data_IF_378378797946
#
_entry.id   IF_378378797946
#
_cell.length_a   1.000
_cell.length_b   1.000
_cell.length_c   1.000
_cell.angle_alpha   90.00
_cell.angle_beta   90.00
_cell.angle_gamma   90.00
#
_symmetry.space_group_name_H-M   'P 1'
#
loop_
_entity.id
_entity.type
_entity.pdbx_description
1 polymer ?
#
# COMPACT_ATOMS: atom_id res chain seq x y z
N UNK A 1 61.41 -24.96 -36.49
CA UNK A 1 61.45 -24.32 -35.70
C UNK A 1 59.23 -24.38 -35.68
N UNK A 2 59.11 -24.57 -34.09
CA UNK A 2 57.74 -24.17 -34.00
C UNK A 2 57.75 -22.55 -34.88
N UNK A 3 56.06 -22.79 -34.66
CA UNK A 3 55.10 -22.79 -33.87
C UNK A 3 53.55 -23.35 -34.32
N UNK A 4 52.81 -23.95 -33.51
CA UNK A 4 51.64 -24.05 -33.09
C UNK A 4 50.37 -23.98 -33.33
N UNK A 5 49.51 -24.96 -33.83
CA UNK A 5 48.58 -24.72 -34.56
C UNK A 5 47.11 -24.01 -33.75
N UNK A 6 46.94 -23.00 -34.25
CA UNK A 6 45.72 -22.44 -33.76
C UNK A 6 44.28 -23.15 -32.90
N UNK A 7 43.80 -23.13 -31.80
CA UNK A 7 42.82 -23.92 -31.11
C UNK A 7 41.32 -22.68 -31.71
N UNK A 8 40.48 -23.64 -32.68
CA UNK A 8 39.30 -23.03 -32.50
C UNK A 8 38.50 -24.06 -31.43
N UNK A 9 38.59 -22.58 -30.20
CA UNK A 9 37.53 -23.18 -29.39
C UNK A 9 35.70 -22.33 -29.96
N UNK A 10 35.08 -23.06 -29.54
CA UNK A 10 33.42 -23.01 -30.25
C UNK A 10 33.17 -22.22 -29.04
N UNK A 11 32.46 -20.73 -29.59
CA UNK A 11 31.48 -20.42 -29.05
C UNK A 11 29.98 -21.22 -29.09
N UNK A 12 29.64 -21.48 -27.90
CA UNK A 12 28.67 -22.30 -27.63
C UNK A 12 27.70 -20.94 -27.74
N UNK A 13 27.18 -20.78 -28.54
CA UNK A 13 25.48 -20.05 -28.79
C UNK A 13 24.54 -20.48 -26.91
N UNK A 14 25.21 -19.55 -26.14
CA UNK A 14 24.22 -19.47 -24.87
C UNK A 14 22.86 -18.53 -25.86
N UNK A 15 22.07 -19.19 -26.57
CA UNK A 15 20.96 -18.59 -26.79
C UNK A 15 20.13 -18.55 -25.72
N UNK A 16 19.82 -17.30 -24.69
CA UNK A 16 19.10 -16.99 -23.46
C UNK A 16 17.71 -17.60 -23.83
N UNK A 17 17.53 -19.09 -22.82
CA UNK A 17 16.11 -19.27 -22.75
C UNK A 17 15.18 -18.67 -22.50
N UNK A 18 14.24 -17.78 -22.76
CA UNK A 18 13.00 -16.98 -21.95
C UNK A 18 12.94 -17.43 -20.42
N UNK A 19 13.12 -16.09 -19.62
CA UNK A 19 13.47 -15.94 -18.06
C UNK A 19 12.33 -16.93 -17.82
N UNK A 20 12.30 -17.63 -17.76
CA UNK A 20 11.39 -18.68 -17.19
C UNK A 20 11.26 -18.55 -15.68
N UNK A 21 10.14 -17.47 -15.55
CA UNK A 21 9.44 -16.93 -14.21
C UNK A 21 8.93 -17.70 -13.29
N UNK A 22 9.97 -18.54 -12.45
CA UNK A 22 9.58 -19.54 -11.54
C UNK A 22 9.14 -18.79 -10.69
N UNK A 23 7.68 -18.87 -10.13
CA UNK A 23 7.61 -18.33 -8.53
C UNK A 23 7.55 -19.26 -7.70
N UNK A 24 8.34 -18.47 -6.26
CA UNK A 24 8.48 -19.15 -5.20
C UNK A 24 7.27 -18.93 -4.60
N UNK A 25 6.76 -20.21 -3.70
CA UNK A 25 5.43 -19.96 -2.39
C UNK A 25 6.47 -20.85 -1.53
N UNK A 26 6.64 -19.96 -0.19
CA UNK A 26 7.59 -20.48 1.35
C UNK A 26 6.26 -20.62 1.66
N UNK A 27 5.91 -22.08 2.46
CA UNK A 27 4.97 -22.14 3.17
C UNK A 27 5.38 -22.87 4.70
N UNK A 28 5.04 -22.26 6.05
CA UNK A 28 4.62 -23.04 7.00
C UNK A 28 3.40 -22.51 8.06
N UNK A 29 3.17 -24.22 8.34
CA UNK A 29 1.76 -24.55 8.87
C UNK A 29 1.91 -25.13 10.52
N UNK A 30 1.64 -24.17 11.42
CA UNK A 30 1.45 -24.71 12.65
C UNK A 30 0.15 -25.81 12.99
N UNK A 31 0.00 -26.52 13.59
CA UNK A 31 -0.67 -28.07 13.82
C UNK A 31 -0.73 -27.49 15.55
N UNK A 32 -1.87 -28.13 16.41
CA UNK A 32 -2.24 -27.85 17.60
C UNK A 32 -2.87 -29.12 17.75
N UNK A 33 -3.09 -29.77 19.38
CA UNK A 33 -3.53 -31.15 19.38
C UNK A 33 -2.83 -32.45 19.54
N UNK A 34 -2.31 -32.63 18.17
CA UNK A 34 -1.57 -34.28 18.31
C UNK A 34 -0.26 -33.92 18.00
N UNK A 35 0.71 -34.45 18.15
CA UNK A 35 2.02 -34.65 17.66
C UNK A 35 2.36 -35.85 17.15
N UNK A 36 1.25 -36.78 16.31
CA UNK A 36 1.35 -37.43 15.08
C UNK A 36 0.44 -37.06 14.67
N UNK A 37 0.85 -36.75 12.86
CA UNK A 37 -0.16 -36.23 12.17
C UNK A 37 0.30 -35.87 10.70
N UNK A 38 0.30 -36.11 9.68
CA UNK A 38 0.81 -35.52 8.19
C UNK A 38 0.15 -34.52 7.55
N UNK A 39 0.78 -33.62 6.88
CA UNK A 39 -0.09 -33.07 6.05
C UNK A 39 0.80 -32.69 5.22
N UNK A 40 -0.71 -32.67 3.74
CA UNK A 40 -0.36 -32.11 2.21
C UNK A 40 -0.56 -31.03 2.19
N UNK A 41 -0.11 -30.49 1.33
CA UNK A 41 0.20 -28.75 0.95
C UNK A 41 0.20 -28.63 -0.84
N UNK A 42 -1.06 -28.42 -1.09
CA UNK A 42 -0.91 -28.53 -2.89
C UNK A 42 -1.50 -27.07 -3.11
N UNK A 43 -0.71 -26.42 -3.74
CA UNK A 43 -0.72 -25.13 -4.34
C UNK A 43 -2.16 -24.87 -6.05
N UNK A 44 -2.94 -24.64 -5.96
CA UNK A 44 -4.45 -24.63 -7.05
C UNK A 44 -4.16 -23.01 -7.82
N UNK A 45 -4.19 -23.59 -9.46
CA UNK A 45 -4.41 -22.27 -10.19
C UNK A 45 -5.82 -21.92 -9.71
N UNK A 46 -6.53 -20.57 -10.68
CA UNK A 46 -7.85 -20.24 -10.78
C UNK A 46 -8.73 -21.32 -11.51
N UNK A 47 -8.41 -22.39 -12.08
CA UNK A 47 -9.19 -23.37 -12.79
C UNK A 47 -8.92 -24.37 -11.48
N UNK A 48 -8.18 -24.47 -10.62
CA UNK A 48 -8.52 -25.63 -9.70
C UNK A 48 -7.38 -26.67 -9.91
N UNK A 49 -6.63 -26.57 -10.62
CA UNK A 49 -5.59 -27.46 -11.57
C UNK A 49 -4.15 -27.09 -10.51
N UNK A 50 -3.93 -28.46 -9.57
CA UNK A 50 -2.67 -28.09 -8.76
C UNK A 50 -1.20 -28.17 -9.68
N UNK A 51 -0.51 -27.06 -9.29
CA UNK A 51 0.94 -26.97 -10.01
C UNK A 51 1.71 -27.30 -9.46
N UNK A 52 1.82 -26.91 -8.04
CA UNK A 52 2.78 -27.77 -7.48
C UNK A 52 2.23 -28.04 -6.02
N UNK A 53 3.36 -29.09 -5.40
CA UNK A 53 2.81 -29.60 -3.80
C UNK A 53 4.01 -29.82 -3.11
N UNK A 54 3.96 -30.02 -2.14
CA UNK A 54 4.67 -30.07 -0.64
C UNK A 54 4.22 -30.85 0.59
N UNK A 55 4.72 -31.83 1.32
CA UNK A 55 4.69 -32.33 2.41
C UNK A 55 5.14 -31.61 3.72
N UNK A 56 4.74 -32.15 4.69
CA UNK A 56 5.25 -31.31 6.48
C UNK A 56 4.47 -29.91 6.57
N UNK A 57 5.32 -29.25 7.48
CA UNK A 57 5.05 -28.11 8.64
C UNK A 57 5.67 -27.07 7.65
N UNK A 58 6.58 -27.34 7.14
CA UNK A 58 7.34 -26.34 6.39
C UNK A 58 7.85 -26.68 4.84
N UNK A 59 7.94 -25.84 3.69
CA UNK A 59 8.50 -26.33 2.61
C UNK A 59 8.48 -24.55 1.55
N UNK A 60 9.39 -24.87 0.52
CA UNK A 60 8.94 -24.30 -0.63
C UNK A 60 8.55 -24.82 -1.67
N UNK A 61 7.54 -24.13 -2.58
CA UNK A 61 6.99 -25.11 -3.78
C UNK A 61 7.22 -24.02 -4.56
N UNK A 62 7.66 -24.28 -6.30
CA UNK A 62 7.99 -23.82 -7.37
C UNK A 62 7.23 -24.05 -8.17
N UNK A 63 6.28 -22.58 -8.65
CA UNK A 63 5.63 -22.55 -9.81
C UNK A 63 6.19 -22.17 -11.19
N UNK A 64 6.72 -23.21 -11.91
CA UNK A 64 6.72 -22.93 -13.31
C UNK A 64 6.24 -21.97 -13.95
N UNK A 65 5.92 -20.98 -14.82
CA UNK A 65 5.57 -19.88 -15.37
C UNK A 65 4.94 -19.44 -14.90
N UNK A 66 4.60 -18.82 -13.60
CA UNK A 66 4.01 -18.35 -12.70
C UNK A 66 2.99 -16.91 -13.05
N UNK A 67 2.05 -16.73 -12.32
CA UNK A 67 1.12 -15.48 -12.94
C UNK A 67 1.71 -14.87 -11.53
N UNK A 68 2.17 -14.08 -11.92
CA UNK A 68 1.79 -12.87 -10.61
C UNK A 68 0.96 -12.25 -10.38
N UNK A 69 0.93 -11.48 -8.65
CA UNK A 69 0.00 -11.16 -8.72
C UNK A 69 0.34 -9.24 -8.93
N UNK A 70 -0.14 -8.57 -9.44
CA UNK A 70 -0.01 -7.36 -10.26
C UNK A 70 -1.42 -6.52 -9.50
N UNK A 71 -1.59 -5.25 -9.25
CA UNK A 71 -2.36 -4.05 -8.63
C UNK A 71 -2.84 -4.11 -10.49
N UNK A 72 -3.79 -3.70 -9.43
CA UNK A 72 -5.32 -2.96 -10.44
C UNK A 72 -4.32 -2.07 -11.20
N UNK A 73 -5.02 -1.91 -12.93
CA UNK A 73 -4.32 -1.06 -13.60
C UNK A 73 -2.71 -1.08 -14.02
N UNK A 74 -2.20 -2.12 -13.56
CA UNK A 74 -0.97 -2.63 -13.73
C UNK A 74 -0.94 -3.73 -14.47
N UNK A 75 -1.66 -4.22 -14.91
CA UNK A 75 -1.55 -6.05 -15.92
C UNK A 75 -2.90 -5.68 -16.10
N UNK A 76 -2.76 -6.16 -17.88
CA UNK A 76 -4.60 -6.99 -18.25
C UNK A 76 -4.93 -8.00 -17.56
N UNK A 77 -4.40 -8.88 -16.51
CA UNK A 77 -5.12 -9.80 -15.58
C UNK A 77 -4.57 -9.83 -14.16
N UNK A 78 -5.05 -8.35 -13.28
CA UNK A 78 -4.94 -7.70 -12.27
C UNK A 78 -5.06 -9.09 -11.17
N UNK A 79 -4.69 -8.91 -10.24
CA UNK A 79 -5.22 -9.53 -8.54
C UNK A 79 -5.18 -11.38 -8.95
N UNK A 80 -4.18 -11.83 -9.89
CA UNK A 80 -4.13 -13.39 -9.92
C UNK A 80 -3.46 -14.05 -8.27
N UNK A 81 -4.52 -14.60 -8.21
CA UNK A 81 -4.69 -15.66 -6.58
C UNK A 81 -4.63 -16.84 -7.42
N UNK A 82 -3.58 -17.68 -6.64
CA UNK A 82 -3.70 -19.27 -6.04
C UNK A 82 -4.63 -19.68 -5.12
N UNK A 83 -4.46 -21.11 -4.90
CA UNK A 83 -5.42 -21.69 -3.51
C UNK A 83 -4.22 -22.25 -3.23
N UNK A 84 -3.52 -22.23 -2.23
CA UNK A 84 -2.92 -23.33 -1.20
C UNK A 84 -3.77 -23.89 -0.30
N UNK A 85 -3.97 -25.07 -0.49
CA UNK A 85 -4.74 -26.33 0.35
C UNK A 85 -4.16 -26.57 0.99
N UNK A 86 -3.85 -26.83 2.33
CA UNK A 86 -3.12 -27.77 3.52
C UNK A 86 -4.44 -28.82 3.81
N UNK A 87 -4.06 -30.28 3.82
CA UNK A 87 -4.72 -31.04 4.34
C UNK A 87 -3.89 -31.74 5.85
N UNK A 88 -4.37 -32.16 6.54
CA UNK A 88 -4.03 -32.59 7.79
C UNK A 88 -4.60 -33.97 7.38
N UNK A 89 -3.89 -34.75 8.24
CA UNK A 89 -4.17 -36.14 8.52
C UNK A 89 -3.41 -36.56 10.28
N UNK A 90 -4.50 -36.76 11.49
CA UNK A 90 -3.68 -37.03 12.46
C UNK A 90 -4.28 -38.06 13.38
N UNK A 91 -3.53 -38.63 13.75
CA UNK A 91 -4.36 -39.84 15.43
C UNK A 91 -4.39 -39.25 16.08
N UNK A 92 -5.87 -39.25 17.02
CA UNK A 92 -6.08 -38.57 18.21
C UNK A 92 -6.79 -39.77 18.90
N UNK A 93 -6.49 -39.21 20.40
CA UNK A 93 -7.23 -40.35 21.49
C UNK A 93 -8.68 -41.04 21.08
N UNK A 94 -9.20 -40.07 19.94
CA UNK A 94 -10.49 -40.47 19.59
C UNK A 94 -10.75 -41.10 18.04
N UNK A 95 -9.47 -41.43 17.69
CA UNK A 95 -8.95 -42.12 16.11
C UNK A 95 -8.77 -40.91 15.66
N UNK A 96 -9.04 -41.61 14.43
CA UNK A 96 -8.24 -41.20 13.05
C UNK A 96 -8.78 -39.80 12.65
N UNK A 97 -8.28 -38.33 12.77
CA UNK A 97 -9.42 -37.12 12.07
C UNK A 97 -8.32 -36.44 10.48
N UNK A 98 -9.32 -35.33 10.18
CA UNK A 98 -8.35 -34.89 8.77
C UNK A 98 -9.46 -33.47 9.25
N UNK A 99 -8.81 -32.05 8.77
CA UNK A 99 -8.66 -30.96 8.91
C UNK A 99 -8.42 -30.62 7.75
N UNK A 100 -8.96 -29.48 7.10
CA UNK A 100 -8.49 -28.86 5.88
C UNK A 100 -8.90 -27.14 5.54
N UNK A 101 -7.84 -26.37 5.43
CA UNK A 101 -7.62 -24.82 5.21
C UNK A 101 -7.23 -24.48 3.95
N UNK A 102 -7.93 -23.92 3.20
CA UNK A 102 -7.82 -22.98 2.17
C UNK A 102 -7.24 -21.96 2.10
N UNK A 103 -5.76 -21.33 1.66
CA UNK A 103 -5.77 -19.47 1.84
C UNK A 103 -5.00 -19.38 0.33
N UNK A 104 -5.68 -18.57 -0.25
CA UNK A 104 -5.46 -17.90 -1.51
C UNK A 104 -4.16 -16.92 -1.27
N UNK A 105 -3.18 -16.95 -2.35
CA UNK A 105 -1.63 -16.60 -1.98
C UNK A 105 -1.83 -15.91 -3.91
N UNK A 106 -1.73 -14.69 -3.21
CA UNK A 106 -0.57 -13.57 -4.59
C UNK A 106 0.57 -14.19 -4.74
N UNK A 107 1.30 -14.32 -6.26
CA UNK A 107 2.82 -14.16 -6.20
C UNK A 107 3.48 -12.67 -6.51
N UNK A 108 3.99 -12.48 -5.65
CA UNK A 108 4.14 -11.02 -5.81
C UNK A 108 5.17 -10.72 -4.85
N UNK A 109 6.44 -9.78 -5.57
CA UNK A 109 7.43 -9.21 -4.65
C UNK A 109 7.37 -7.47 -4.06
N UNK A 110 7.97 -7.32 -3.23
CA UNK A 110 7.72 -6.10 -2.83
C UNK A 110 9.01 -5.31 -2.41
N UNK A 111 9.54 -4.72 -2.90
CA UNK A 111 10.71 -3.85 -2.73
C UNK A 111 10.54 -2.13 -2.67
N UNK A 112 11.82 -1.62 -1.84
CA UNK A 112 11.96 -0.32 -2.23
C UNK A 112 13.43 0.20 -1.88
N UNK A 113 13.48 1.47 -3.41
CA UNK A 113 14.86 1.93 -3.36
C UNK A 113 14.76 3.39 -2.85
N UNK A 114 15.99 3.81 -2.98
CA UNK A 114 16.00 5.83 -2.91
C UNK A 114 15.19 6.39 -2.83
N UNK A 115 14.32 6.06 -4.22
CA UNK A 115 13.62 7.07 -4.39
C UNK A 115 12.41 6.30 -5.29
N UNK A 116 11.90 4.91 -5.41
CA UNK A 116 10.88 4.35 -6.04
C UNK A 116 10.75 2.94 -5.15
N UNK A 117 9.15 2.99 -5.49
CA UNK A 117 8.46 1.88 -4.60
C UNK A 117 8.37 0.42 -5.99
N UNK A 118 8.92 -0.37 -5.90
CA UNK A 118 8.92 -1.55 -6.98
C UNK A 118 7.68 -2.92 -6.45
N UNK A 119 6.77 -2.89 -7.23
CA UNK A 119 6.26 -4.48 -6.93
C UNK A 119 6.78 -5.40 -8.72
N UNK A 120 6.83 -6.85 -8.05
CA UNK A 120 7.11 -7.32 -8.73
C UNK A 120 8.94 -6.74 -10.09
N UNK A 121 9.37 -6.00 -9.12
CA UNK A 121 11.16 -5.12 -9.74
C UNK A 121 10.44 -4.16 -10.56
N UNK A 122 9.39 -3.70 -10.77
CA UNK A 122 8.73 -2.55 -12.07
C UNK A 122 8.18 -1.14 -10.65
N UNK A 123 8.83 -0.18 -11.29
CA UNK A 123 8.35 1.03 -10.64
C UNK A 123 6.30 0.87 -9.92
N UNK A 124 5.95 1.15 -9.15
CA UNK A 124 4.73 1.29 -9.13
C UNK A 124 3.64 2.80 -7.96
N UNK A 125 3.07 3.16 -8.50
CA UNK A 125 2.66 4.80 -7.92
C UNK A 125 1.82 4.26 -7.17
N UNK A 126 1.27 4.41 -6.16
CA UNK A 126 0.01 4.68 -5.37
C UNK A 126 -0.64 6.09 -5.82
N UNK A 127 -1.56 6.29 -6.57
CA UNK A 127 -2.60 7.15 -6.57
C UNK A 127 -4.32 6.34 -6.48
N UNK A 128 -4.39 6.78 -4.53
CA UNK A 128 -5.42 6.06 -3.92
C UNK A 128 -5.91 7.35 -3.11
N UNK A 129 -6.73 6.41 -2.00
CA UNK A 129 -7.66 7.45 -1.11
C UNK A 129 -7.23 6.50 -0.07
N UNK A 130 -7.21 7.81 1.12
CA UNK A 130 -7.76 6.82 2.29
C UNK A 130 -8.97 6.85 2.91
N UNK A 131 -9.52 5.49 3.56
CA UNK A 131 -10.80 5.55 4.06
C UNK A 131 -11.20 5.79 5.49
N UNK A 132 -12.07 5.50 5.72
CA UNK A 132 -12.71 4.86 7.02
C UNK A 132 -13.91 3.49 7.24
N UNK A 133 -14.26 3.15 7.90
CA UNK A 133 -15.04 2.17 8.26
C UNK A 133 -16.36 2.81 9.15
N UNK A 134 -17.10 3.66 7.70
CA UNK A 134 -18.08 4.52 8.51
C UNK A 134 -19.23 4.98 7.48
N UNK A 135 -20.35 4.32 8.27
CA UNK A 135 -21.68 4.80 7.32
C UNK A 135 -22.84 5.80 8.33
N UNK A 136 -24.32 5.84 7.72
CA UNK A 136 -25.31 6.33 8.92
C UNK A 136 -25.65 4.97 9.38
N UNK A 137 -25.87 5.81 10.21
CA UNK A 137 -26.85 4.82 10.86
C UNK A 137 -26.08 3.81 11.59
N UNK A 138 -25.37 2.85 11.26
CA UNK A 138 -24.50 1.45 11.62
C UNK A 138 -23.12 2.15 11.95
N UNK A 139 -22.78 3.72 11.82
CA UNK A 139 -21.03 4.43 12.10
C UNK A 139 -20.31 3.29 11.48
N UNK A 140 -19.60 2.05 12.29
CA UNK A 140 -18.06 1.43 12.11
C UNK A 140 -18.64 -0.19 11.87
N UNK A 141 -19.86 -0.63 11.92
CA UNK A 141 -20.59 -1.53 11.43
C UNK A 141 -20.35 -2.14 10.13
N UNK A 142 -20.12 -3.45 10.14
CA UNK A 142 -19.26 -4.36 8.48
C UNK A 142 -20.96 -4.07 7.73
N UNK A 143 -20.90 -4.20 6.47
CA UNK A 143 -21.88 -4.15 5.37
C UNK A 143 -21.56 -4.58 4.12
N UNK A 144 -22.36 -5.61 3.25
CA UNK A 144 -21.59 -6.15 2.22
C UNK A 144 -22.20 -5.33 1.19
N UNK A 145 -23.29 -4.46 1.25
CA UNK A 145 -23.80 -3.31 0.11
C UNK A 145 -22.97 -2.56 0.12
N UNK A 146 -22.24 -1.79 1.29
CA UNK A 146 -21.51 -0.50 1.26
C UNK A 146 -20.27 -0.64 0.97
N UNK A 147 -19.59 -2.25 1.47
CA UNK A 147 -18.30 -2.62 0.88
C UNK A 147 -18.08 -2.65 -0.57
N UNK A 148 -18.90 -3.49 -0.99
CA UNK A 148 -18.87 -3.49 -2.88
C UNK A 148 -19.03 -2.63 -3.35
N UNK A 149 -20.09 -1.18 -2.71
CA UNK A 149 -20.19 -0.39 -3.29
C UNK A 149 -18.79 0.72 -3.25
N UNK A 150 -17.99 0.86 -2.28
CA UNK A 150 -16.73 0.99 -2.26
C UNK A 150 -15.78 0.35 -3.25
N UNK A 151 -15.74 -0.38 -3.27
CA UNK A 151 -14.49 -1.43 -4.07
C UNK A 151 -15.31 -1.00 -5.59
N UNK A 152 -16.76 -0.63 -6.02
CA UNK A 152 -17.08 -0.17 -7.00
C UNK A 152 -16.52 0.99 -7.56
N UNK A 153 -16.25 2.08 -6.52
CA UNK A 153 -16.14 3.45 -6.50
C UNK A 153 -14.75 3.57 -6.66
N UNK A 154 -13.90 2.73 -5.57
CA UNK A 154 -12.69 2.60 -5.95
C UNK A 154 -12.14 2.63 -7.60
N UNK A 155 -12.87 1.85 -7.89
CA UNK A 155 -12.33 1.38 -9.22
C UNK A 155 -12.92 1.81 -10.35
N UNK A 156 -14.07 2.61 -10.09
CA UNK A 156 -14.67 4.06 -11.07
C UNK A 156 -13.86 5.46 -11.01
N UNK A 157 -13.13 4.84 -10.16
CA UNK A 157 -12.12 6.55 -9.99
C UNK A 157 -10.84 6.26 -10.36
N UNK A 158 -10.40 5.05 -10.34
CA UNK A 158 -9.18 4.48 -11.45
C UNK A 158 -7.93 4.46 -9.98
N UNK A 159 -8.69 4.31 -8.53
CA UNK A 159 -7.81 4.38 -7.50
C UNK A 159 -7.13 2.77 -7.23
N UNK A 160 -5.75 2.83 -7.49
CA UNK A 160 -5.15 1.64 -7.43
C UNK A 160 -4.80 1.06 -6.01
N UNK A 161 -5.04 1.86 -4.92
CA UNK A 161 -4.40 1.94 -3.43
C UNK A 161 -4.92 2.54 -2.43
N UNK A 162 -5.44 2.39 -1.39
CA UNK A 162 -5.66 3.22 0.35
C UNK A 162 -4.68 2.99 0.92
N UNK A 163 -5.39 3.43 2.51
CA UNK A 163 -4.28 3.41 3.51
C UNK A 163 -5.94 3.04 4.37
N UNK A 164 -5.78 2.22 5.46
CA UNK A 164 -6.02 1.66 6.47
C UNK A 164 -6.42 2.81 7.89
N UNK A 165 -6.69 4.20 7.32
CA UNK A 165 -6.99 5.20 8.33
C UNK A 165 -7.71 4.90 9.27
N UNK A 166 -7.52 4.63 10.41
CA UNK A 166 -6.56 4.41 11.09
C UNK A 166 -6.76 3.64 12.48
N UNK A 167 -6.37 2.58 11.70
CA UNK A 167 -6.97 0.90 12.60
C UNK A 167 -7.15 -0.08 11.26
N UNK A 168 -7.20 -1.27 11.77
CA UNK A 168 -6.58 -2.82 10.39
C UNK A 168 -8.25 -2.50 10.60
N UNK A 169 -9.01 -2.63 9.44
CA UNK A 169 -10.14 -2.79 8.93
C UNK A 169 -10.53 -4.25 9.10
N UNK A 170 -12.33 -4.73 8.63
CA UNK A 170 -12.26 -5.56 8.52
C UNK A 170 -11.75 -6.78 7.37
N UNK A 171 -11.62 -7.95 8.10
CA UNK A 171 -10.77 -9.01 7.18
C UNK A 171 -11.44 -9.51 5.66
N UNK A 172 -12.80 -8.68 5.20
CA UNK A 172 -13.20 -9.13 4.13
C UNK A 172 -12.73 -7.93 3.22
N UNK A 173 -12.57 -7.00 3.87
CA UNK A 173 -12.18 -5.57 3.35
C UNK A 173 -10.48 -5.87 2.26
N UNK A 174 -10.00 -6.75 3.24
CA UNK A 174 -8.69 -7.13 2.35
C UNK A 174 -8.43 -8.07 1.77
N UNK A 175 -9.72 -9.25 2.02
CA UNK A 175 -9.99 -10.23 0.92
C UNK A 175 -10.14 -9.94 -0.37
N UNK A 176 -11.33 -8.56 0.16
CA UNK A 176 -11.40 -8.03 -1.30
C UNK A 176 -10.23 -7.24 -1.75
N UNK A 177 -9.71 -6.70 -1.20
CA UNK A 177 -8.29 -6.29 -2.17
C UNK A 177 -7.07 -7.00 -2.60
N UNK A 178 -7.53 -7.87 -2.02
CA UNK A 178 -6.54 -9.25 -2.94
C UNK A 178 -7.29 -9.61 -4.18
N UNK A 179 -8.37 -9.88 -4.26
CA UNK A 179 -9.56 -10.35 -5.43
C UNK A 179 -9.72 -9.07 -6.29
N UNK A 180 -9.23 -7.61 -5.86
CA UNK A 180 -9.14 -6.41 -6.80
C UNK A 180 -7.62 -6.09 -7.55
N UNK A 181 -7.20 -6.14 -6.75
CA UNK A 181 -5.60 -5.62 -6.62
C UNK A 181 -5.26 -4.35 -6.52
N UNK A 182 -6.38 -4.17 -5.50
CA UNK A 182 -5.91 -2.46 -4.77
C UNK A 182 -5.01 -2.81 -3.76
N UNK A 183 -3.90 -2.03 -3.80
CA UNK A 183 -2.91 -2.32 -2.65
C UNK A 183 -3.25 -1.54 -1.32
N UNK A 184 -2.73 -2.25 -0.39
CA UNK A 184 -3.07 -1.78 0.91
C UNK A 184 -1.83 -1.09 1.45
N UNK A 185 -1.86 0.22 2.35
CA UNK A 185 -0.77 0.73 3.13
C UNK A 185 -1.80 0.17 4.69
N UNK A 186 -0.91 -0.86 5.55
CA UNK A 186 -1.72 -1.45 6.39
C UNK A 186 -1.23 -0.85 7.85
N UNK A 187 -2.02 0.04 8.58
CA UNK A 187 -2.19 0.80 9.84
C UNK A 187 -2.74 0.66 10.62
N UNK A 188 -1.77 0.22 11.74
CA UNK A 188 -1.99 0.22 13.52
C UNK A 188 -2.99 1.32 13.94
N UNK A 189 -4.02 1.11 15.05
CA UNK A 189 -4.48 2.07 15.52
C UNK A 189 -3.60 3.06 17.03
N UNK A 190 -2.09 2.91 16.33
CA UNK A 190 -1.22 4.00 16.53
C UNK A 190 -1.39 5.77 15.69
N UNK A 191 -2.93 6.07 16.77
CA UNK A 191 -3.64 7.64 16.33
C UNK A 191 -3.55 8.57 17.59
N UNK A 192 -3.38 9.54 17.70
CA UNK A 192 -3.46 10.24 18.45
C UNK A 192 -2.84 10.22 19.95
N UNK A 193 -1.45 10.40 19.37
CA UNK A 193 -0.19 10.00 20.38
C UNK A 193 0.28 11.19 20.46
N UNK A 194 -0.34 12.12 21.56
CA UNK A 194 0.01 13.52 20.92
C UNK A 194 0.99 13.80 22.67
N UNK A 195 0.54 13.47 23.82
CA UNK A 195 1.25 13.62 25.14
C UNK A 195 2.42 12.89 25.28
N UNK A 196 3.40 13.32 25.94
CA UNK A 196 4.95 12.97 26.68
C UNK A 196 4.55 11.60 27.12
N UNK A 197 3.24 11.35 27.94
CA UNK A 197 3.22 10.20 28.77
C UNK A 197 2.87 9.06 27.71
N UNK A 198 2.16 9.27 26.37
CA UNK A 198 1.82 8.28 25.49
C UNK A 198 3.09 7.79 24.99
N UNK A 199 4.20 8.20 25.13
CA UNK A 199 5.79 7.20 25.01
C UNK A 199 5.81 6.36 26.18
N UNK A 200 5.38 5.98 27.10
CA UNK A 200 6.16 5.25 28.24
C UNK A 200 6.20 3.81 27.91
N UNK A 201 6.65 3.16 28.52
CA UNK A 201 7.49 1.76 28.60
C UNK A 201 6.39 0.43 28.17
N UNK A 202 4.83 0.97 29.20
CA UNK A 202 3.71 0.17 28.80
C UNK A 202 2.81 0.50 27.74
N UNK A 203 2.93 1.98 27.22
CA UNK A 203 1.98 2.28 26.40
C UNK A 203 3.45 1.57 24.69
N UNK A 204 4.67 1.13 24.96
CA UNK A 204 5.00 0.81 23.92
C UNK A 204 5.20 -0.68 23.74
N UNK A 205 5.00 -1.26 25.11
CA UNK A 205 4.58 -2.61 25.04
C UNK A 205 3.25 -3.47 24.43
N UNK A 206 2.18 -2.32 25.12
CA UNK A 206 1.47 -2.57 24.12
C UNK A 206 1.34 -2.57 22.52
N UNK A 207 2.08 -0.97 22.04
CA UNK A 207 2.16 -1.20 20.99
C UNK A 207 2.98 -2.10 20.42
N UNK A 208 4.03 -2.80 20.55
CA UNK A 208 4.66 -4.29 20.21
C UNK A 208 3.36 -5.07 20.32
N UNK A 209 2.41 -5.99 20.74
CA UNK A 209 1.71 -7.00 20.63
C UNK A 209 0.30 -6.24 19.90
N UNK A 210 0.20 -5.12 19.35
CA UNK A 210 -0.80 -4.57 18.40
C UNK A 210 -0.04 -4.70 17.92
N UNK A 211 0.72 -4.58 16.89
CA UNK A 211 1.90 -5.00 15.82
C UNK A 211 1.98 -6.36 15.75
N UNK A 212 2.45 -7.12 16.67
CA UNK A 212 2.35 -8.77 16.55
C UNK A 212 0.76 -9.16 16.12
N UNK A 213 -0.16 -8.67 16.58
CA UNK A 213 -2.10 -8.79 16.05
C UNK A 213 -1.66 -8.55 14.77
N UNK A 214 -1.45 -7.06 14.22
CA UNK A 214 -1.90 -6.65 13.09
C UNK A 214 -1.49 -7.30 11.90
N UNK A 215 0.33 -7.96 12.40
CA UNK A 215 1.04 -8.61 11.02
C UNK A 215 0.59 -10.02 10.90
N UNK A 216 0.12 -10.94 12.60
CA UNK A 216 -0.21 -12.23 12.64
C UNK A 216 -1.17 -12.57 11.67
N UNK A 217 -2.48 -11.47 11.54
CA UNK A 217 -3.95 -11.46 11.23
C UNK A 217 -3.75 -11.20 9.29
N UNK A 218 -3.03 -10.03 9.07
CA UNK A 218 -2.57 -9.68 7.54
C UNK A 218 -1.83 -10.15 6.84
N UNK A 219 -0.47 -11.09 7.48
CA UNK A 219 0.50 -11.26 6.61
C UNK A 219 0.66 -11.82 5.53
N UNK A 220 -0.41 -12.92 5.22
CA UNK A 220 -0.66 -13.50 3.89
C UNK A 220 -1.60 -12.87 2.65
N UNK A 221 -2.27 -11.79 3.05
CA UNK A 221 -2.99 -10.66 1.90
C UNK A 221 -1.70 -10.20 1.42
N UNK A 222 -1.80 -10.47 -0.42
CA UNK A 222 -0.96 -10.21 -0.97
C UNK A 222 -0.93 -8.32 -1.26
N UNK A 223 -2.34 -7.89 -0.72
CA UNK A 223 -2.62 -6.65 -1.28
C UNK A 223 -1.62 -5.79 -0.39
N UNK A 224 -1.52 -6.19 0.78
CA UNK A 224 -0.77 -5.86 1.98
C UNK A 224 1.24 -5.48 1.23
N UNK A 225 1.24 -4.25 1.26
CA UNK A 225 2.77 -3.90 0.93
C UNK A 225 3.18 -3.04 1.96
N UNK A 226 2.86 -2.44 2.24
CA UNK A 226 3.38 -1.90 3.34
C UNK A 226 2.60 -1.96 4.73
N UNK A 227 3.19 -1.71 6.14
CA UNK A 227 2.59 -1.57 7.22
C UNK A 227 2.76 -0.73 8.13
N UNK A 228 1.81 0.79 8.04
CA UNK A 228 2.15 1.79 9.10
C UNK A 228 2.11 1.61 10.53
N UNK A 229 2.78 2.03 11.30
CA UNK A 229 3.16 2.06 12.73
C UNK A 229 2.09 3.09 13.61
N UNK A 230 2.06 3.85 12.77
CA UNK A 230 1.45 5.23 13.47
C UNK A 230 1.03 6.02 12.34
N UNK A 231 -0.10 7.13 13.05
CA UNK A 231 -0.69 8.19 12.27
C UNK A 231 -0.39 9.83 13.15
N UNK A 232 0.08 10.38 12.58
CA UNK A 232 0.22 11.79 13.22
C UNK A 232 0.75 11.61 14.78
N UNK A 233 1.70 11.01 15.28
CA UNK A 233 2.69 11.09 16.28
C UNK A 233 3.03 12.50 16.67
N UNK A 234 3.05 12.81 17.68
CA UNK A 234 4.06 14.30 17.92
C UNK A 234 5.52 13.77 18.02
N UNK A 235 5.98 13.16 16.97
CA UNK A 235 7.42 12.53 16.61
C UNK A 235 8.47 13.83 16.68
N UNK A 236 8.23 15.03 17.33
CA UNK A 236 9.18 15.73 17.83
C UNK A 236 9.95 15.36 19.16
N UNK A 237 8.70 14.82 19.80
CA UNK A 237 9.00 14.76 21.34
C UNK A 237 10.46 13.70 21.75
N UNK A 238 11.37 14.16 22.38
CA UNK A 238 12.35 13.36 22.62
C UNK A 238 12.10 11.83 23.09
N UNK A 239 11.17 11.13 23.49
CA UNK A 239 11.13 9.77 23.73
C UNK A 239 10.33 8.94 22.46
N UNK A 240 10.14 9.98 21.61
CA UNK A 240 9.14 9.43 19.87
C UNK A 240 10.61 8.81 19.26
N UNK A 241 11.79 9.02 18.94
CA UNK A 241 12.55 8.92 18.58
C UNK A 241 13.32 7.17 19.17
N UNK A 242 13.53 6.84 20.42
CA UNK A 242 13.22 5.65 20.76
C UNK A 242 12.70 4.47 20.53
N UNK A 243 11.13 4.99 20.84
CA UNK A 243 9.58 4.87 20.76
C UNK A 243 9.64 3.57 18.84
N UNK A 244 9.88 4.89 18.44
CA UNK A 244 9.51 4.19 16.45
C UNK A 244 10.37 3.60 16.35
N UNK A 245 12.16 3.78 16.87
CA UNK A 245 13.20 3.21 16.41
C UNK A 245 12.51 1.43 16.72
N UNK A 246 12.33 1.00 18.05
CA UNK A 246 12.25 -0.35 18.42
C UNK A 246 10.78 -0.84 17.76
N UNK A 247 9.74 0.16 17.64
CA UNK A 247 8.21 -0.51 17.31
C UNK A 247 8.93 -0.76 15.87
N UNK A 248 9.17 0.35 14.79
CA UNK A 248 9.76 -0.03 13.18
C UNK A 248 10.29 -1.29 13.30
N UNK A 249 11.49 -1.40 13.82
CA UNK A 249 12.31 -3.04 14.13
C UNK A 249 11.44 -4.00 14.18
N UNK A 250 11.01 -3.73 15.87
CA UNK A 250 10.09 -4.82 15.88
C UNK A 250 8.85 -5.31 14.83
N UNK A 251 8.68 -4.69 13.84
CA UNK A 251 7.42 -4.56 12.64
C UNK A 251 8.54 -5.34 11.70
N UNK A 252 9.27 -5.08 11.48
CA UNK A 252 10.46 -5.53 10.42
C UNK A 252 10.78 -7.11 11.00
N UNK A 253 11.21 -7.24 12.09
CA UNK A 253 11.46 -8.61 13.14
C UNK A 253 10.28 -9.89 12.17
N UNK A 254 8.60 -9.36 12.55
CA UNK A 254 7.73 -9.93 12.21
C UNK A 254 7.73 -10.44 10.99
N UNK A 255 7.71 -9.49 9.85
CA UNK A 255 7.37 -10.01 8.67
C UNK A 255 8.96 -9.21 7.61
N UNK A 256 9.92 -9.50 7.41
CA UNK A 256 10.75 -9.05 6.12
C UNK A 256 10.41 -8.74 5.39
N UNK A 257 8.95 -9.21 4.27
CA UNK A 257 9.17 -9.18 2.90
C UNK A 257 8.31 -7.78 2.50
N UNK A 258 8.03 -6.88 3.70
CA UNK A 258 7.55 -5.64 3.37
C UNK A 258 8.36 -4.54 4.13
N UNK A 259 8.12 -3.37 3.49
CA UNK A 259 8.30 -2.39 3.96
C UNK A 259 7.67 -1.48 5.27
N UNK A 260 8.39 -0.80 6.42
CA UNK A 260 7.74 -0.01 7.14
C UNK A 260 7.57 1.14 7.04
N UNK A 261 6.27 1.93 7.70
CA UNK A 261 6.48 3.41 7.32
C UNK A 261 5.74 3.87 9.13
N UNK A 262 5.35 5.29 9.03
CA UNK A 262 4.51 5.54 10.23
C UNK A 262 4.20 6.90 9.18
N UNK A 263 3.16 7.83 8.97
CA UNK A 263 2.39 8.93 8.17
C UNK A 263 2.82 10.12 9.78
N UNK A 264 3.46 10.93 9.35
CA UNK A 264 4.11 12.37 9.73
C UNK A 264 3.29 13.36 9.35
N UNK A 265 3.50 14.39 10.41
CA UNK A 265 2.44 15.78 9.88
C UNK A 265 3.73 16.65 10.53
N UNK A 266 5.12 16.28 11.08
CA UNK A 266 5.94 16.70 11.77
C UNK A 266 6.62 17.53 10.65
N UNK A 267 7.72 18.68 11.17
CA UNK A 267 8.37 19.39 10.31
C UNK A 267 9.62 18.54 10.08
N UNK A 268 10.43 18.57 8.75
CA UNK A 268 11.45 17.25 8.68
C UNK A 268 12.48 17.28 9.40
N UNK A 269 12.82 18.30 9.73
CA UNK A 269 14.50 18.46 10.94
C UNK A 269 13.82 18.11 12.13
N UNK A 270 12.60 18.30 12.66
CA UNK A 270 12.68 18.05 13.71
C UNK A 270 11.93 16.57 14.36
N UNK A 271 11.20 16.13 13.33
CA UNK A 271 10.97 14.38 13.04
C UNK A 271 11.72 13.06 13.89
N UNK A 272 12.28 12.68 15.23
CA UNK A 272 12.91 11.88 15.46
C UNK A 272 12.79 10.20 14.63
N UNK A 273 11.29 10.56 14.50
CA UNK A 273 11.00 8.68 13.86
C UNK A 273 11.58 8.71 12.32
N UNK A 274 11.82 9.61 11.74
CA UNK A 274 11.61 9.86 10.33
C UNK A 274 13.11 8.51 9.74
N UNK A 275 14.03 9.31 10.44
CA UNK A 275 15.21 8.20 10.17
C UNK A 275 14.84 6.66 10.19
N UNK A 276 13.84 6.19 10.71
CA UNK A 276 13.40 4.68 10.94
C UNK A 276 13.02 4.12 9.70
N UNK A 277 11.95 4.41 8.82
CA UNK A 277 10.91 4.47 8.01
C UNK A 277 11.61 3.97 6.73
N UNK A 278 11.48 3.16 6.02
CA UNK A 278 11.79 2.64 4.73
C UNK A 278 11.28 3.96 3.75
N UNK A 279 9.55 3.91 3.40
CA UNK A 279 8.96 4.97 3.24
C UNK A 279 9.00 6.28 3.68
N UNK A 280 8.88 7.33 3.28
CA UNK A 280 8.51 8.90 4.01
C UNK A 280 7.07 8.85 3.77
N UNK A 281 5.87 8.93 4.51
CA UNK A 281 4.15 9.52 4.65
C UNK A 281 4.12 10.93 5.35
N UNK A 282 3.93 11.75 4.22
CA UNK A 282 3.62 12.94 4.73
C UNK A 282 2.25 13.92 4.91
N UNK A 283 1.85 14.22 5.85
CA UNK A 283 0.67 14.84 5.66
C UNK A 283 0.88 16.43 5.43
N UNK A 284 -0.03 16.88 4.65
CA UNK A 284 0.33 18.43 4.43
C UNK A 284 -0.87 19.02 3.81
N UNK A 285 -1.66 20.06 4.73
CA UNK A 285 -2.75 20.54 4.57
C UNK A 285 -2.64 22.38 4.04
N UNK A 286 -1.81 22.44 3.22
CA UNK A 286 -1.27 23.86 2.98
C UNK A 286 -2.92 24.71 2.28
N UNK A 287 -3.34 25.80 2.38
CA UNK A 287 -4.33 26.65 2.60
C UNK A 287 -5.52 26.30 3.40
N UNK A 288 -5.68 25.27 3.81
CA UNK A 288 -6.61 24.79 4.74
C UNK A 288 -6.52 24.71 6.23
N UNK A 289 -5.32 24.34 6.56
CA UNK A 289 -5.15 24.22 8.04
C UNK A 289 -4.65 25.41 8.42
N UNK A 290 -3.28 25.85 7.23
CA UNK A 290 -2.70 27.66 7.64
C UNK A 290 -3.14 28.18 6.31
N UNK A 291 -2.88 29.47 6.58
CA UNK A 291 -2.92 30.17 5.18
C UNK A 291 -4.50 30.67 4.92
N UNK A 292 -5.54 30.19 5.32
CA UNK A 292 -6.61 29.81 5.59
C UNK A 292 -7.40 31.04 3.92
N UNK A 293 -7.61 29.48 2.69
CA UNK A 293 -8.14 30.36 1.85
C UNK A 293 -7.08 30.56 0.54
N UNK A 294 -5.90 30.22 0.78
CA UNK A 294 -4.75 30.72 -0.01
C UNK A 294 -4.06 29.75 -0.86
N UNK A 295 -4.87 29.85 -1.90
CA UNK A 295 -4.49 28.27 -2.90
C UNK A 295 -3.62 28.40 -3.72
N UNK A 296 -3.04 30.22 -3.84
CA UNK A 296 -1.56 30.58 -4.75
C UNK A 296 -0.49 29.86 -3.86
N UNK A 297 -0.60 29.60 -2.27
CA UNK A 297 0.68 29.13 -1.85
C UNK A 297 1.00 27.69 -1.72
N UNK A 298 -0.03 26.98 -2.38
CA UNK A 298 0.12 25.37 -2.23
C UNK A 298 1.32 24.61 -2.89
N UNK A 299 1.86 25.80 -4.28
CA UNK A 299 2.92 25.07 -5.13
C UNK A 299 4.18 24.94 -3.95
N UNK A 300 4.49 26.07 -3.68
CA UNK A 300 5.99 26.84 -2.80
C UNK A 300 5.86 25.70 -1.88
N UNK A 301 4.92 26.07 -1.07
CA UNK A 301 5.10 25.10 0.28
C UNK A 301 5.20 23.79 0.32
N UNK A 302 4.48 23.01 -0.56
CA UNK A 302 4.70 21.16 -0.76
C UNK A 302 5.93 21.05 -1.82
N UNK A 303 6.13 22.04 -2.92
CA UNK A 303 7.62 21.55 -3.27
C UNK A 303 8.76 21.57 -2.51
N UNK A 304 8.78 22.62 -1.70
CA UNK A 304 9.96 22.88 -0.73
C UNK A 304 9.61 21.97 0.61
N UNK A 305 8.84 21.45 0.70
CA UNK A 305 8.47 20.11 1.74
C UNK A 305 9.07 18.95 1.18
N UNK A 306 8.57 18.81 -0.26
CA UNK A 306 8.95 17.67 -0.66
C UNK A 306 10.76 17.53 -0.67
N UNK A 307 11.47 18.64 -0.95
CA UNK A 307 12.86 19.09 -1.62
C UNK A 307 13.67 19.02 -0.22
N UNK A 308 13.02 19.26 1.47
CA UNK A 308 13.38 19.21 2.66
C UNK A 308 13.46 17.78 2.85
N UNK A 309 12.21 17.19 2.66
CA UNK A 309 12.20 16.15 3.37
C UNK A 309 13.14 15.30 2.59
N UNK A 310 13.59 14.76 1.38
CA UNK A 310 14.30 14.35 0.19
C UNK A 310 15.78 14.67 0.52
N UNK A 311 16.30 15.28 0.68
CA UNK A 311 17.20 16.23 0.80
C UNK A 311 17.81 15.67 2.30
N UNK A 312 16.83 15.20 3.31
CA UNK A 312 17.26 15.07 4.27
C UNK A 312 17.51 13.64 4.78
N UNK A 313 16.87 13.20 3.97
CA UNK A 313 16.82 11.37 4.21
C UNK A 313 16.86 10.88 3.27
N UNK A 314 17.04 10.87 2.27
CA UNK A 314 17.10 10.34 1.18
C UNK A 314 16.15 8.67 0.78
N UNK A 315 15.45 9.05 1.18
CA UNK A 315 13.88 7.88 0.69
C UNK A 315 12.92 8.36 0.11
N UNK A 316 11.71 7.25 -0.61
CA UNK A 316 10.75 7.75 -1.45
C UNK A 316 9.38 8.19 -0.52
N UNK A 317 8.70 9.18 -1.03
CA UNK A 317 8.04 10.34 -0.42
C UNK A 317 6.37 9.62 -0.98
N UNK A 318 5.32 9.55 -0.16
CA UNK A 318 3.77 9.34 -0.38
C UNK A 318 3.39 10.45 0.50
N UNK A 319 2.79 11.52 -0.55
CA UNK A 319 1.56 12.50 0.11
C UNK A 319 0.42 11.78 0.53
N UNK A 320 0.41 11.23 1.93
CA UNK A 320 -0.56 10.16 2.48
C UNK A 320 -1.55 11.24 3.14
N UNK A 321 -1.56 12.40 2.85
CA UNK A 321 -2.91 12.93 3.38
C UNK A 321 -2.92 14.10 2.53
N UNK A 322 -4.08 14.84 2.12
CA UNK A 322 -3.96 16.50 1.32
C UNK A 322 -6.04 16.29 1.25
N UNK A 323 -6.34 17.76 0.95
CA UNK A 323 -7.41 17.90 0.90
C UNK A 323 -8.04 19.29 1.78
N UNK A 324 -9.13 19.54 1.37
CA UNK A 324 -10.25 20.87 1.94
C UNK A 324 -11.30 20.05 2.33
N UNK A 325 -11.93 20.12 3.19
CA UNK A 325 -13.52 20.37 3.80
C UNK A 325 -14.18 21.10 2.71
N UNK A 326 -14.98 20.27 2.22
CA UNK A 326 -16.37 20.43 1.11
C UNK A 326 -17.55 19.90 1.59
N UNK A 327 -18.85 21.13 1.72
CA UNK A 327 -19.81 20.91 2.06
C UNK A 327 -20.75 20.68 0.44
N UNK A 328 -21.48 19.43 0.08
CA UNK A 328 -21.97 19.41 -0.81
C UNK A 328 -23.27 20.50 -1.02
N UNK A 329 -23.44 21.18 -2.09
CA UNK A 329 -24.08 21.78 -2.54
C UNK A 329 -24.10 23.49 -2.75
N UNK A 330 -22.41 23.37 -1.70
CA UNK A 330 -21.61 24.53 -1.34
C UNK A 330 -21.31 25.16 -2.60
N UNK A 331 -21.39 26.23 -3.43
CA UNK A 331 -20.79 26.45 -4.62
C UNK A 331 -20.33 28.16 -4.30
N UNK A 332 -19.31 28.64 -4.82
CA UNK A 332 -18.58 30.35 -4.89
C UNK A 332 -17.43 30.35 -6.11
N UNK A 333 -18.09 31.56 -6.57
CA UNK A 333 -17.05 32.03 -7.20
C UNK A 333 -16.85 33.63 -6.58
N UNK A 334 -15.25 33.91 -6.55
CA UNK A 334 -14.31 33.15 -6.66
C UNK A 334 -14.16 32.40 -5.60
N UNK A 335 -13.52 31.00 -5.36
CA UNK A 335 -13.71 29.79 -4.57
C UNK A 335 -13.56 30.17 -3.41
N UNK A 336 -14.62 29.87 -2.55
CA UNK A 336 -14.56 29.89 -1.07
C UNK A 336 -13.95 28.95 -0.03
N UNK A 337 -13.42 28.97 1.07
CA UNK A 337 -12.86 27.59 2.46
C UNK A 337 -14.55 26.81 1.89
N UNK A 338 -15.03 25.56 2.07
CA UNK A 338 -16.06 24.85 1.88
C UNK A 338 -16.92 24.58 0.93
N UNK A 339 -16.67 25.28 -0.08
CA UNK A 339 -17.39 25.27 -1.83
C UNK A 339 -16.58 23.76 -1.88
N UNK A 340 -17.25 23.36 -3.15
CA UNK A 340 -16.82 22.73 -4.12
C UNK A 340 -15.98 23.02 -4.94
N UNK A 341 -16.20 24.24 -5.38
CA UNK A 341 -15.32 25.03 -6.19
C UNK A 341 -13.35 25.23 -5.57
N UNK A 342 -13.52 25.46 -4.36
CA UNK A 342 -12.34 25.42 -3.39
C UNK A 342 -11.63 23.86 -3.28
N UNK A 343 -12.62 22.73 -3.06
CA UNK A 343 -11.76 21.86 -2.88
C UNK A 343 -10.95 21.48 -4.13
N UNK A 344 -12.15 21.78 -5.49
CA UNK A 344 -11.30 21.23 -6.54
C UNK A 344 -10.11 22.32 -7.03
N UNK A 345 -9.59 23.31 -6.67
CA UNK A 345 -8.88 24.63 -6.86
C UNK A 345 -7.49 23.97 -5.86
N UNK A 346 -7.81 23.19 -4.65
CA UNK A 346 -6.61 23.20 -3.72
C UNK A 346 -6.19 21.92 -4.55
N UNK A 347 -7.20 21.03 -5.08
CA UNK A 347 -6.61 19.40 -5.63
C UNK A 347 -5.74 19.49 -6.34
N UNK A 348 -6.49 20.60 -7.90
CA UNK A 348 -5.73 21.02 -8.78
C UNK A 348 -3.94 21.55 -8.43
N UNK A 349 -3.57 22.34 -8.02
CA UNK A 349 -3.11 23.04 -7.25
C UNK A 349 -1.99 21.97 -6.69
N UNK A 350 -2.42 21.30 -5.86
CA UNK A 350 -1.57 19.89 -4.95
C UNK A 350 -0.93 19.07 -6.23
N UNK A 351 -1.92 18.52 -7.52
CA UNK A 351 -1.78 17.67 -8.42
C UNK A 351 -0.58 18.35 -9.34
N UNK A 352 -0.52 19.76 -9.65
CA UNK A 352 0.79 20.50 -10.03
C UNK A 352 2.06 19.85 -9.69
N UNK A 353 2.61 20.18 -8.37
CA UNK A 353 3.63 19.96 -8.07
C UNK A 353 4.04 18.08 -7.96
N UNK A 354 2.95 17.42 -7.50
CA UNK A 354 3.00 15.81 -7.51
C UNK A 354 3.50 15.59 -8.72
N UNK A 355 2.89 16.20 -9.79
CA UNK A 355 3.41 15.73 -11.39
C UNK A 355 4.72 15.92 -11.35
N UNK A 356 5.44 17.26 -10.96
CA UNK A 356 6.85 17.44 -11.29
C UNK A 356 6.90 16.65 -10.25
N UNK A 357 7.37 16.14 -8.98
CA UNK A 357 8.18 15.16 -7.86
C UNK A 357 7.40 13.74 -8.47
N UNK A 358 6.61 13.52 -8.90
CA UNK A 358 6.28 12.05 -9.38
C UNK A 358 7.17 11.55 -10.00
N UNK A 359 7.98 11.95 -10.88
CA UNK A 359 8.97 11.09 -11.85
C UNK A 359 10.55 11.35 -11.29
N UNK A 360 10.55 11.33 -9.65
CA UNK A 360 11.54 11.44 -9.10
C UNK A 360 11.61 10.21 -7.97
N UNK A 361 11.28 10.97 -7.22
CA UNK A 361 11.08 9.97 -5.42
C UNK A 361 10.10 10.14 -4.40
N UNK A 362 8.61 10.86 -5.29
CA UNK A 362 7.13 10.70 -4.66
C UNK A 362 6.62 9.42 -5.67
N UNK A 363 6.34 8.86 -4.87
CA UNK A 363 6.42 7.15 -5.05
C UNK A 363 4.46 7.50 -5.18
N UNK A 364 3.79 8.19 -4.60
CA UNK A 364 2.41 8.28 -4.19
C UNK A 364 1.59 9.32 -3.87
N UNK A 365 0.48 9.35 -4.15
CA UNK A 365 -0.61 10.25 -3.23
C UNK A 365 -1.82 9.57 -3.28
N UNK A 366 -2.58 9.91 -1.56
CA UNK A 366 -3.42 9.69 -1.11
C UNK A 366 -4.42 10.51 -0.54
N UNK A 367 -5.50 11.27 -1.31
CA UNK A 367 -6.45 11.71 -1.15
C UNK A 367 -7.09 12.06 0.12
N UNK A 368 -7.33 12.81 1.43
CA UNK A 368 -8.12 12.51 2.33
C UNK A 368 -9.42 13.76 2.16
N UNK A 369 -10.34 12.52 1.41
CA UNK A 369 -10.78 11.43 1.99
C UNK A 369 -11.66 10.93 0.73
N UNK A 370 -12.07 9.02 1.02
CA UNK A 370 -12.59 8.70 -0.02
C UNK A 370 -14.22 8.84 0.22
N UNK A 371 -14.57 9.11 1.49
CA UNK A 371 -16.18 9.55 1.85
C UNK A 371 -15.81 10.80 2.61
N UNK A 372 -17.01 11.18 3.40
CA UNK A 372 -17.39 12.05 4.34
C UNK A 372 -17.42 11.05 5.50
N UNK A 373 -16.89 11.30 6.96
CA UNK A 373 -17.27 10.36 7.83
C UNK A 373 -17.38 11.08 9.07
N UNK A 374 -18.10 10.62 10.26
CA UNK A 374 -18.23 11.05 11.31
C UNK A 374 -17.23 11.64 12.55
N UNK A 375 -16.95 12.47 12.89
CA UNK A 375 -16.10 12.96 14.70
C UNK A 375 -16.89 13.44 15.33
N UNK A 376 -15.83 13.86 17.11
CA UNK A 376 -16.23 14.03 17.49
C UNK A 376 -16.74 15.46 17.12
N UNK A 377 -17.77 16.18 17.95
CA UNK A 377 -18.29 17.75 17.99
C UNK A 377 -17.36 18.62 18.45
N UNK A 378 -16.73 19.44 17.34
CA UNK A 378 -15.93 20.53 17.38
C UNK A 378 -16.38 21.96 16.36
N UNK A 379 -16.17 23.05 16.77
CA UNK A 379 -16.51 24.22 15.81
C UNK A 379 -15.91 23.63 14.13
N UNK A 380 -15.12 23.18 14.14
CA UNK A 380 -14.00 22.93 12.85
C UNK A 380 -14.47 21.61 12.14
N UNK A 381 -16.11 20.82 12.74
CA UNK A 381 -16.47 19.67 11.96
C UNK A 381 -17.73 20.25 11.97
N UNK A 382 -18.31 20.25 10.67
CA UNK A 382 -19.52 20.37 10.33
C UNK A 382 -20.66 18.91 10.07
N UNK A 383 -21.09 18.74 11.08
CA UNK A 383 -21.55 16.95 11.65
C UNK A 383 -20.67 16.07 10.90
N UNK A 384 -19.12 15.85 11.41
CA UNK A 384 -18.17 15.16 11.22
C UNK A 384 -16.84 15.51 9.95
N UNK A 385 -16.23 15.08 9.85
CA UNK A 385 -15.54 15.30 8.95
C UNK A 385 -16.02 15.62 6.99
N UNK A 386 -15.76 16.64 6.45
CA UNK A 386 -16.41 17.03 5.17
C UNK A 386 -15.35 17.20 4.28
N UNK A 387 -14.11 16.55 4.20
CA UNK A 387 -13.19 16.25 3.06
C UNK A 387 -13.05 14.98 2.28
N UNK A 388 -14.29 14.34 2.29
CA UNK A 388 -14.64 13.17 1.09
C UNK A 388 -14.62 13.88 0.40
N UNK A 389 -14.27 12.93 -1.07
CA UNK A 389 -14.55 13.44 -2.66
C UNK A 389 -16.05 12.88 -3.17
N UNK A 390 -16.19 11.91 -2.27
CA UNK A 390 -17.61 11.47 -1.72
C UNK A 390 -18.49 11.45 -0.57
N UNK A 391 -19.69 11.97 -0.62
CA UNK A 391 -20.00 11.99 0.60
C UNK A 391 -20.16 10.79 1.51
N UNK A 392 -21.39 10.81 2.99
CA UNK A 392 -20.89 9.66 3.13
C UNK A 392 -21.89 8.62 3.07
N UNK A 393 -22.82 9.32 1.79
CA UNK A 393 -23.39 7.80 1.41
C UNK A 393 -23.49 7.53 0.06
N UNK A 394 -22.09 8.08 -0.35
CA UNK A 394 -21.18 7.02 -1.67
C UNK A 394 -21.76 8.08 -3.08
N UNK A 395 -22.13 9.30 -2.89
CA UNK A 395 -22.20 9.87 -3.98
C UNK A 395 -21.08 11.20 -4.62
N UNK A 396 -20.48 11.29 -5.50
CA UNK A 396 -19.56 11.98 -5.86
C UNK A 396 -19.85 12.97 -5.53
N UNK A 397 -18.94 14.48 -4.99
CA UNK A 397 -18.52 15.63 -5.41
C UNK A 397 -17.84 15.83 -6.38
N UNK A 398 -18.40 17.29 -7.02
CA UNK A 398 -17.31 17.38 -8.09
C UNK A 398 -16.01 17.25 -8.16
N UNK A 399 -15.42 16.90 -6.80
CA UNK A 399 -13.96 16.85 -7.06
C UNK A 399 -13.57 15.47 -7.43
N UNK A 400 -14.73 14.79 -7.34
CA UNK A 400 -14.16 13.12 -7.40
C UNK A 400 -14.60 12.75 -8.84
N UNK A 401 -14.75 13.43 -9.40
CA UNK A 401 -14.52 13.41 -11.20
C UNK A 401 -13.12 14.31 -11.57
N UNK A 402 -12.71 15.18 -11.03
CA UNK A 402 -11.51 15.77 -11.29
C UNK A 402 -10.18 14.75 -11.01
N UNK A 403 -10.57 14.16 -9.98
CA UNK A 403 -9.45 13.00 -9.38
C UNK A 403 -9.16 11.88 -10.23
N UNK A 404 -10.86 11.41 -11.00
CA UNK A 404 -10.81 10.29 -11.47
C UNK A 404 -10.17 10.16 -12.73
N UNK A 405 -10.05 11.92 -13.32
CA UNK A 405 -9.58 12.17 -14.56
C UNK A 405 -8.25 11.71 -14.53
N UNK A 406 -7.57 12.46 -13.37
CA UNK A 406 -6.15 12.18 -12.69
C UNK A 406 -5.38 10.90 -13.10
N UNK A 407 -6.57 10.05 -12.00
CA UNK A 407 -5.98 8.74 -12.28
C UNK A 407 -5.94 7.55 -13.15
N UNK A 408 -6.72 7.79 -14.32
CA UNK A 408 -6.71 7.12 -15.01
C UNK A 408 -6.26 8.12 -16.25
N UNK A 409 -5.48 8.83 -16.36
CA UNK A 409 -4.26 9.96 -16.55
C UNK A 409 -3.16 9.25 -16.59
N UNK A 410 -2.79 8.69 -14.85
CA UNK A 410 -1.64 8.39 -14.53
C UNK A 410 -1.46 6.89 -14.53
N UNK A 411 -2.40 6.11 -14.70
CA UNK A 411 -2.15 4.55 -15.06
C UNK A 411 -1.99 4.61 -16.76
N UNK A 412 -2.44 5.13 -17.85
CA UNK A 412 -2.66 5.15 -18.69
C UNK A 412 -0.57 5.68 -19.68
N UNK A 413 -0.85 6.33 -18.67
CA UNK A 413 0.83 7.33 -18.66
C UNK A 413 1.96 5.91 -18.37
N UNK A 414 1.63 5.14 -17.53
CA UNK A 414 2.18 3.89 -16.34
C UNK A 414 2.39 2.86 -17.51
N UNK A 415 1.26 2.62 -18.40
CA UNK A 415 0.98 1.50 -19.29
C UNK A 415 1.76 1.76 -20.31
N UNK A 416 1.78 2.77 -21.08
CA UNK A 416 2.50 3.10 -22.27
C UNK A 416 4.20 2.79 -22.27
N UNK A 417 4.98 3.26 -20.56
CA UNK A 417 5.98 3.38 -20.43
C UNK A 417 6.19 1.57 -20.47
N UNK A 418 5.14 0.81 -19.61
CA UNK A 418 5.71 -0.55 -19.81
C UNK A 418 5.47 -1.27 -21.18
N UNK A 419 4.53 -0.39 -22.46
CA UNK A 419 4.80 -1.00 -23.42
C UNK A 419 6.00 -0.46 -23.99
N UNK A 420 6.24 1.00 -24.17
CA UNK A 420 7.31 1.37 -24.88
C UNK A 420 8.54 0.49 -24.66
N UNK A 421 8.94 0.24 -23.07
CA UNK A 421 10.17 -0.42 -23.04
C UNK A 421 9.98 -2.38 -23.45
N UNK A 422 9.14 -2.50 -23.38
CA UNK A 422 8.98 -3.89 -23.88
C UNK A 422 9.38 -3.74 -25.96
N UNK A 423 9.42 -2.38 -26.35
CA UNK A 423 9.37 -1.98 -27.72
C UNK A 423 10.42 -2.03 -27.98
N UNK A 424 11.57 -1.26 -26.89
CA UNK A 424 12.90 -1.61 -26.76
C UNK A 424 13.55 -2.04 -26.51
N UNK A 425 13.17 -3.44 -26.02
CA UNK A 425 14.04 -4.44 -26.23
C UNK A 425 14.03 -5.40 -27.63
N UNK A 426 13.29 -4.91 -28.52
CA UNK A 426 13.86 -5.39 -30.28
C UNK A 426 14.64 -4.10 -31.53
N UNK A 427 15.46 -3.32 -30.45
CA UNK A 427 16.35 -2.66 -31.52
C UNK A 427 17.39 -2.71 -31.45
N UNK A 428 18.36 -3.61 -31.86
CA UNK A 428 20.19 -4.13 -31.88
C UNK A 428 20.84 -2.59 -32.44
N UNK A 429 21.01 -1.86 -31.21
CA UNK A 429 22.39 -0.98 -31.07
C UNK A 429 23.45 -1.78 -31.31
N UNK A 430 24.69 -1.62 -31.89
CA UNK A 430 25.79 -2.16 -31.89
C UNK A 430 27.12 -1.70 -30.60
N UNK A 431 27.08 -2.12 -29.41
CA UNK A 431 28.28 -1.74 -28.35
C UNK A 431 29.14 -1.18 -29.18
N UNK A 432 29.46 -0.03 -28.85
CA UNK A 432 31.66 0.30 -29.39
C UNK A 432 32.00 0.69 -27.94
N UNK A 433 33.30 0.49 -28.14
CA UNK A 433 33.86 0.27 -26.65
C UNK A 433 33.94 1.72 -26.17
#
# INVERSE_FOLDING_TARGET
>A
MDPGPGHKGGAEDWQCPLLCHCGLVDYQVFVQGSEYFQLEVCLLDQEGKVVAQGTGGRGQLQVPNAHLWWPYLMHEHPAYLYSLEVRLTAQTAAGAVSDFYTLPVGIRTVAVTEHQFLINGKPFYFHGVNKHEDADIRGRGFDWPLLVKDFNLLRWLGANAFRTSHYPYAEEVMQLCDRYGIVVIDESPGVGIVLVQSYSNESLQHHLEVMEELVRRDKNHPAVVMWSVANEPTSFLKPAGYYFKTLIAHTKALDPSRPVTFVTNSNYEADLGAPYVDVICVNSYYSWYHDYGHLEVIPLHLATEFENWYRTYQKPIIQSEYGAGSVAGFHQDPPLMFSEEYQKGLLEQYHLVLDQKRKDYVVGELIWNFADFMTDQSPRRVMGNKKGIFTRQRQPKAAAFLLRERYWKLANETTYHLSAVKSQCLENSPFSF
#
